data_IF_440117094905
#
_entry.id   IF_440117094905
#
_cell.length_a   1.000
_cell.length_b   1.000
_cell.length_c   1.000
_cell.angle_alpha   90.00
_cell.angle_beta   90.00
_cell.angle_gamma   90.00
#
_symmetry.space_group_name_H-M   'P 1'
#
loop_
_entity.id
_entity.type
_entity.pdbx_description
1 polymer ?
#
# COMPACT_ATOMS: atom_id res chain seq x y z
N UNK A 1 -8.92 12.70 3.12
CA UNK A 1 -8.49 11.63 4.05
C UNK A 1 -7.30 11.09 4.04
N UNK A 2 -6.09 11.02 5.03
CA UNK A 2 -4.58 9.83 4.81
C UNK A 2 -4.85 8.90 4.06
N UNK A 3 -3.71 8.61 3.25
CA UNK A 3 -3.63 7.42 2.56
C UNK A 3 -3.89 6.28 3.29
N UNK A 4 -3.19 5.91 4.77
CA UNK A 4 -3.40 4.63 5.30
C UNK A 4 -4.54 4.78 6.02
N UNK A 5 -5.84 5.65 6.43
CA UNK A 5 -6.78 6.11 6.65
C UNK A 5 -8.00 5.26 6.19
N UNK A 6 -7.63 5.80 4.72
CA UNK A 6 -8.38 5.34 3.63
C UNK A 6 -8.49 3.71 3.28
N UNK A 7 -7.04 2.91 3.60
CA UNK A 7 -6.73 1.87 2.75
C UNK A 7 -7.31 1.05 4.52
N UNK A 8 -7.71 1.74 5.93
CA UNK A 8 -8.22 0.63 6.96
C UNK A 8 -9.64 0.62 6.55
N UNK A 9 -10.23 2.06 6.37
CA UNK A 9 -11.74 1.90 6.00
C UNK A 9 -11.87 1.19 4.75
N UNK A 10 -11.71 1.28 3.78
CA UNK A 10 -11.54 0.46 2.64
C UNK A 10 -11.74 -0.91 3.40
N UNK A 11 -10.67 -1.75 3.82
CA UNK A 11 -10.76 -2.88 4.60
C UNK A 11 -11.33 -3.40 5.68
N UNK A 12 -12.29 -2.27 6.76
CA UNK A 12 -12.97 -2.87 7.24
C UNK A 12 -14.23 -3.29 6.79
N UNK A 13 -14.15 -3.23 5.41
CA UNK A 13 -15.83 -3.74 5.55
C UNK A 13 -16.10 -5.75 5.17
N UNK A 14 -14.66 -5.88 4.64
CA UNK A 14 -14.28 -7.52 4.20
C UNK A 14 -13.14 -7.52 4.86
N UNK A 15 -12.92 -9.28 4.64
CA UNK A 15 -11.84 -9.83 4.72
C UNK A 15 -10.77 -10.14 3.61
N UNK A 16 -9.29 -9.91 3.81
CA UNK A 16 -8.60 -9.63 2.11
C UNK A 16 -8.62 -11.16 2.01
N UNK A 17 -8.94 -11.99 0.87
CA UNK A 17 -8.46 -13.22 0.38
C UNK A 17 -7.28 -13.06 0.44
N UNK A 18 -6.96 -14.63 0.63
CA UNK A 18 -5.74 -15.25 0.81
C UNK A 18 -5.00 -15.32 -0.88
N UNK A 19 -5.70 -15.25 -2.09
CA UNK A 19 -5.18 -15.16 -2.77
C UNK A 19 -4.66 -13.73 -3.37
N UNK A 20 -3.28 -13.79 -3.95
CA UNK A 20 -2.59 -12.73 -4.50
C UNK A 20 -3.37 -12.09 -5.70
N UNK A 21 -3.78 -13.08 -6.71
CA UNK A 21 -4.55 -12.01 -7.73
C UNK A 21 -6.02 -11.63 -7.12
N UNK A 22 -6.59 -12.06 -6.49
CA UNK A 22 -7.86 -10.83 -5.45
C UNK A 22 -7.35 -9.76 -4.86
N UNK A 23 -5.81 -9.89 -4.05
CA UNK A 23 -5.24 -8.69 -3.28
C UNK A 23 -5.32 -7.60 -4.51
N UNK A 24 -4.36 -8.23 -5.44
CA UNK A 24 -4.12 -7.13 -6.90
C UNK A 24 -5.15 -6.86 -7.12
N UNK A 25 -6.25 -7.11 -7.64
CA UNK A 25 -7.49 -6.49 -8.02
C UNK A 25 -8.06 -5.68 -7.30
N UNK A 26 -8.02 -5.66 -5.73
CA UNK A 26 -8.62 -4.63 -4.81
C UNK A 26 -7.89 -3.83 -4.80
N UNK A 27 -6.43 -4.13 -4.44
CA UNK A 27 -5.99 -2.45 -4.53
C UNK A 27 -5.58 -1.73 -5.82
N UNK A 28 -6.12 -2.85 -6.87
CA UNK A 28 -5.46 -1.50 -8.13
C UNK A 28 -6.98 -0.29 -8.08
N UNK A 29 -8.18 -1.31 -7.60
CA UNK A 29 -9.19 -0.22 -7.98
C UNK A 29 -9.08 0.60 -6.79
N UNK A 30 -8.83 0.04 -5.20
CA UNK A 30 -8.72 0.98 -4.15
C UNK A 30 -7.57 2.11 -4.37
N UNK A 31 -6.62 2.10 -4.96
CA UNK A 31 -5.58 3.27 -5.43
C UNK A 31 -6.08 4.32 -6.51
N UNK A 32 -6.86 3.36 -7.72
CA UNK A 32 -7.57 4.04 -8.63
C UNK A 32 -8.51 5.50 -8.46
N UNK A 33 -9.19 4.79 -7.12
CA UNK A 33 -10.44 5.29 -7.02
C UNK A 33 -9.93 6.73 -5.76
N UNK A 34 -8.86 6.21 -4.92
CA UNK A 34 -7.72 7.19 -4.20
C UNK A 34 -7.56 8.34 -4.71
N UNK A 35 -6.96 8.10 -5.61
CA UNK A 35 -6.75 9.18 -6.69
C UNK A 35 -7.63 10.38 -7.11
N UNK A 36 -8.41 9.70 -7.69
CA UNK A 36 -10.26 10.25 -8.00
C UNK A 36 -10.54 10.76 -7.10
N UNK A 37 -10.01 10.52 -5.87
CA UNK A 37 -10.80 11.65 -4.72
C UNK A 37 -10.01 12.64 -4.05
N UNK A 38 -8.85 12.62 -4.44
CA UNK A 38 -7.64 13.05 -4.10
C UNK A 38 -6.96 14.05 -5.05
N UNK A 39 -7.61 14.43 -5.99
CA UNK A 39 -6.51 15.08 -7.28
C UNK A 39 -5.84 16.30 -7.04
N UNK A 40 -5.89 16.90 -5.98
CA UNK A 40 -5.07 17.85 -5.74
C UNK A 40 -4.10 18.13 -4.19
N UNK A 41 -4.01 17.03 -3.43
CA UNK A 41 -3.32 16.39 -2.42
C UNK A 41 -2.56 15.19 -2.37
N UNK A 42 -2.58 14.20 -3.25
CA UNK A 42 -2.07 12.97 -3.39
C UNK A 42 -0.23 13.33 -3.60
N UNK A 43 0.72 12.83 -2.82
CA UNK A 43 2.35 12.25 -2.16
C UNK A 43 2.41 11.67 -3.76
N UNK A 44 1.38 10.95 -4.61
CA UNK A 44 1.45 10.27 -5.89
C UNK A 44 1.69 10.78 -7.13
N UNK A 45 2.50 10.49 -8.09
CA UNK A 45 2.62 11.15 -8.96
C UNK A 45 1.88 10.10 -10.16
N UNK A 46 1.33 8.77 -9.74
CA UNK A 46 0.48 7.87 -10.31
C UNK A 46 -0.43 7.22 -9.16
N UNK A 47 -1.10 6.62 -10.34
CA UNK A 47 -2.41 5.57 -9.53
C UNK A 47 -1.40 4.45 -9.22
N UNK A 48 -0.45 4.38 -9.97
CA UNK A 48 0.24 2.66 -9.78
C UNK A 48 0.92 2.94 -8.54
N UNK A 49 1.88 4.34 -8.36
CA UNK A 49 2.64 4.77 -7.11
C UNK A 49 1.37 4.36 -5.81
N UNK A 50 0.36 4.68 -5.96
CA UNK A 50 -0.91 4.30 -4.86
C UNK A 50 -0.68 3.09 -4.68
N UNK A 51 -0.93 2.36 -5.49
CA UNK A 51 -1.45 1.19 -5.95
C UNK A 51 -0.30 0.22 -5.09
N UNK A 52 1.13 0.46 -5.78
CA UNK A 52 2.50 -0.26 -4.88
C UNK A 52 2.75 -0.22 -3.76
N UNK A 53 2.06 1.48 -3.20
CA UNK A 53 1.96 1.39 -1.58
C UNK A 53 1.25 1.06 -0.91
N UNK A 54 0.21 0.77 -1.54
CA UNK A 54 -0.99 -0.09 -1.30
C UNK A 54 -0.83 -1.55 -0.86
N UNK A 55 -0.28 -2.14 -1.63
CA UNK A 55 0.23 -3.23 -1.81
C UNK A 55 1.56 -3.94 -0.62
N UNK A 56 2.13 -2.97 -0.51
CA UNK A 56 3.73 -2.90 0.43
C UNK A 56 3.01 -2.61 2.16
N UNK A 57 1.84 -2.61 1.85
CA UNK A 57 1.41 -1.98 3.42
C UNK A 57 0.97 -3.58 4.06
N UNK A 58 -0.17 -3.75 2.95
CA UNK A 58 -0.26 -5.29 3.07
C UNK A 58 0.62 -6.19 3.35
N UNK A 59 1.68 -6.22 2.64
CA UNK A 59 2.82 -7.11 2.94
C UNK A 59 4.12 -6.70 4.27
N UNK A 60 3.56 -5.62 4.63
CA UNK A 60 4.52 -4.99 6.07
C UNK A 60 3.62 -5.62 7.17
N UNK A 61 2.23 -5.50 7.34
CA UNK A 61 1.12 -5.71 8.15
C UNK A 61 1.59 -7.56 8.11
N UNK A 62 1.18 -8.18 7.07
CA UNK A 62 1.70 -9.66 7.43
C UNK A 62 2.80 -10.07 8.00
N UNK A 63 3.88 -9.22 7.32
CA UNK A 63 5.59 -9.67 8.04
C UNK A 63 4.98 -9.42 9.72
N UNK A 64 4.80 -7.97 9.81
CA UNK A 64 5.30 -7.99 11.24
C UNK A 64 4.07 -8.58 12.39
N UNK A 65 3.06 -9.01 12.15
CA UNK A 65 2.05 -9.61 12.93
C UNK A 65 1.88 -11.05 12.41
N UNK A 66 2.68 -11.98 11.39
CA UNK A 66 2.56 -13.00 11.17
C UNK A 66 3.55 -13.81 11.99
N UNK A 67 3.47 -14.39 13.33
CA UNK A 67 4.04 -15.62 13.99
C UNK A 67 5.17 -16.06 13.13
N UNK A 68 4.69 -16.37 11.55
CA UNK A 68 5.81 -17.65 10.87
C UNK A 68 6.93 -16.35 10.33
N UNK A 69 6.80 -14.92 10.20
CA UNK A 69 8.03 -14.57 10.59
C UNK A 69 9.04 -14.40 11.28
N UNK A 70 10.17 -14.94 11.28
CA UNK A 70 11.25 -14.74 12.53
C UNK A 70 11.61 -13.49 12.50
N UNK A 71 11.86 -13.02 11.45
CA UNK A 71 13.16 -11.91 11.34
C UNK A 71 11.84 -10.78 10.27
N UNK A 72 11.79 -9.72 11.33
CA UNK A 72 10.82 -8.87 10.76
C UNK A 72 10.95 -7.47 10.13
N UNK A 73 10.69 -7.22 9.05
CA UNK A 73 10.83 -5.94 7.98
C UNK A 73 11.18 -4.54 8.99
N UNK A 74 12.45 -3.90 8.61
CA UNK A 74 13.12 -2.59 9.42
C UNK A 74 12.09 -1.91 9.24
N UNK A 75 12.08 -0.43 9.44
CA UNK A 75 11.67 0.40 8.86
C UNK A 75 12.74 0.66 7.81
N UNK A 76 14.06 0.52 7.90
CA UNK A 76 15.29 1.02 6.68
C UNK A 76 14.67 0.08 5.41
N UNK A 77 14.41 -1.69 5.73
CA UNK A 77 14.08 -2.14 4.75
C UNK A 77 12.71 -1.66 3.85
N UNK A 78 11.82 -1.20 4.54
CA UNK A 78 10.39 -1.32 4.64
C UNK A 78 10.78 0.16 3.49
N UNK A 79 11.17 0.94 3.77
CA UNK A 79 12.01 2.62 3.03
C UNK A 79 12.59 2.20 1.66
N UNK A 80 13.56 1.30 1.75
CA UNK A 80 14.06 0.63 0.68
C UNK A 80 13.52 -0.22 -0.62
N UNK A 81 12.64 -0.99 -0.21
CA UNK A 81 11.73 -1.64 -1.06
C UNK A 81 11.06 -1.07 -1.67
N UNK A 82 10.68 0.28 -1.16
CA UNK A 82 9.35 1.70 -1.95
C UNK A 82 10.50 2.70 -2.18
N UNK A 83 11.59 2.23 -2.71
CA UNK A 83 12.23 3.48 -3.56
C UNK A 83 11.97 3.23 -4.97
N UNK A 84 12.15 4.41 -5.85
CA UNK A 84 11.42 4.56 -7.34
C UNK A 84 10.25 4.23 -7.16
N UNK A 85 9.15 3.91 -6.56
CA UNK A 85 7.67 3.86 -6.75
C UNK A 85 6.95 4.61 -7.27
N UNK A 86 7.49 6.34 -6.82
CA UNK A 86 6.82 7.46 -7.74
C UNK A 86 7.29 8.18 -8.87
N UNK A 87 7.00 6.99 -9.74
CA UNK A 87 7.32 7.57 -11.09
C UNK A 87 9.21 7.62 -10.88
N UNK A 88 10.10 7.17 -10.48
CA UNK A 88 11.39 6.99 -10.51
C UNK A 88 11.96 7.79 -9.57
N UNK A 89 10.69 8.15 -8.56
CA UNK A 89 11.58 9.05 -7.68
C UNK A 89 10.79 8.30 -6.17
N UNK A 90 11.14 8.68 -4.66
CA UNK A 90 10.68 8.52 -3.67
C UNK A 90 9.94 9.17 -3.06
N UNK A 91 8.80 8.25 -2.74
CA UNK A 91 8.15 8.95 -1.47
C UNK A 91 8.78 9.83 -0.45
N UNK A 92 7.94 10.59 0.05
CA UNK A 92 8.66 11.33 1.37
C UNK A 92 8.89 10.51 2.72
N UNK A 93 9.86 10.57 3.78
CA UNK A 93 10.31 9.34 4.40
C UNK A 93 9.13 10.03 6.18
#
# INVERSE_FOLDING_TARGET
MDFVSALRRFLEGFRLPGEAQKIDRLMEKFASRYCDCNPHGTIFASADAAYVLAYSIIMLTTDLHSTQVKRKMTKEDYIRMNRGINDSKDLPK
#
